data_IF_657906233635
#
_entry.id   IF_657906233635
#
_cell.length_a   1.000
_cell.length_b   1.000
_cell.length_c   1.000
_cell.angle_alpha   90.00
_cell.angle_beta   90.00
_cell.angle_gamma   90.00
#
_symmetry.space_group_name_H-M   'P 1'
#
loop_
_entity.id
_entity.type
_entity.pdbx_description
1 polymer ?
#
# COMPACT_ATOMS: atom_id res chain seq x y z
N UNK A 1 11.33 -21.52 -0.41
CA UNK A 1 10.71 -20.53 0.21
C UNK A 1 9.32 -20.21 -0.32
N UNK A 2 8.65 -20.86 -0.48
CA UNK A 2 7.26 -20.47 -0.91
C UNK A 2 6.73 -19.61 -0.45
N UNK A 3 6.28 -18.15 -1.20
CA UNK A 3 6.24 -16.62 -0.58
C UNK A 3 3.98 -16.95 -0.49
N UNK A 4 4.13 -17.13 0.46
CA UNK A 4 2.58 -17.60 0.03
C UNK A 4 1.75 -16.40 -0.64
N UNK A 5 1.31 -16.69 -2.00
CA UNK A 5 0.13 -15.84 -2.83
C UNK A 5 -0.49 -15.71 -2.22
N UNK A 6 -1.24 -14.79 -1.55
CA UNK A 6 -2.23 -14.49 -0.95
C UNK A 6 -2.43 -13.15 -1.91
N UNK A 7 -3.44 -13.08 -2.44
CA UNK A 7 -3.71 -11.90 -3.44
C UNK A 7 -3.58 -10.77 -2.74
N UNK A 8 -2.20 -9.94 -3.03
CA UNK A 8 -2.49 -8.85 -2.34
C UNK A 8 -3.69 -7.51 -2.42
N UNK A 9 -4.07 -7.22 -1.45
CA UNK A 9 -5.06 -6.02 -1.40
C UNK A 9 -4.96 -5.14 -2.89
N UNK A 10 -3.72 -4.97 -3.60
CA UNK A 10 -3.40 -4.07 -4.56
C UNK A 10 -3.83 -4.99 -5.46
N UNK A 11 -4.18 -6.35 -6.05
CA UNK A 11 -4.07 -7.14 -7.11
C UNK A 11 -5.74 -6.35 -8.11
N UNK A 12 -6.91 -6.40 -7.14
CA UNK A 12 -8.37 -6.08 -7.60
C UNK A 12 -8.26 -4.99 -8.48
N UNK A 13 -7.09 -3.90 -7.38
CA UNK A 13 -7.13 -2.48 -8.00
C UNK A 13 -6.22 -2.21 -8.72
N UNK A 14 -5.10 -2.84 -9.35
CA UNK A 14 -4.29 -3.01 -10.17
C UNK A 14 -4.87 -3.38 -11.72
N UNK A 15 -5.48 -4.59 -11.11
CA UNK A 15 -6.14 -5.69 -12.35
C UNK A 15 -7.32 -4.72 -13.34
N UNK A 16 -8.16 -3.98 -11.84
CA UNK A 16 -8.88 -2.84 -12.78
C UNK A 16 -8.35 -1.30 -13.41
N UNK A 17 -7.14 -1.05 -12.57
CA UNK A 17 -6.54 0.16 -13.37
C UNK A 17 -5.96 -0.03 -14.37
N UNK A 18 -5.29 -1.32 -14.73
CA UNK A 18 -4.69 -1.61 -16.10
C UNK A 18 -5.73 -2.19 -17.10
N UNK A 19 -5.91 -3.09 -17.02
CA UNK A 19 -7.07 -4.05 -17.60
C UNK A 19 -8.60 -3.73 -17.56
N UNK A 20 -8.98 -2.91 -16.70
CA UNK A 20 -10.53 -2.31 -16.81
C UNK A 20 -11.17 -3.83 -15.86
N UNK A 21 -10.83 -4.59 -15.55
CA UNK A 21 -11.34 -6.03 -15.20
C UNK A 21 -11.96 -6.25 -13.78
N UNK A 22 -13.41 -6.38 -13.43
CA UNK A 22 -14.04 -6.51 -12.40
C UNK A 22 -14.35 -7.77 -12.16
N UNK A 23 -14.98 -7.84 -10.22
CA UNK A 23 -15.40 -9.29 -10.48
C UNK A 23 -16.56 -8.95 -10.84
N UNK A 24 -17.34 -10.49 -11.26
CA UNK A 24 -18.87 -10.62 -11.50
C UNK A 24 -19.70 -10.18 -10.41
N UNK A 25 -19.27 -10.14 -9.35
CA UNK A 25 -20.39 -9.60 -8.27
C UNK A 25 -20.24 -7.96 -8.31
N UNK A 26 -21.55 -7.38 -8.09
CA UNK A 26 -21.42 -6.09 -8.57
C UNK A 26 -21.53 -5.15 -7.01
N UNK A 27 -21.32 -5.87 -5.72
CA UNK A 27 -20.99 -4.93 -5.11
C UNK A 27 -19.19 -5.55 -4.99
N UNK A 28 -18.75 -6.39 -4.93
CA UNK A 28 -17.42 -6.17 -5.28
C UNK A 28 -16.72 -5.46 -6.38
N UNK A 29 -17.25 -5.70 -7.38
CA UNK A 29 -17.00 -4.63 -8.67
C UNK A 29 -17.03 -2.86 -8.06
N UNK A 30 -18.31 -2.67 -7.58
CA UNK A 30 -18.23 -1.53 -6.50
C UNK A 30 -17.38 -0.99 -5.66
N UNK A 31 -17.30 -1.95 -4.87
CA UNK A 31 -15.98 -1.82 -3.89
C UNK A 31 -14.48 -1.30 -4.29
N UNK A 32 -14.24 -2.58 -5.29
CA UNK A 32 -13.12 -2.07 -6.37
C UNK A 32 -13.17 -0.52 -7.03
N UNK A 33 -13.74 0.01 -7.32
CA UNK A 33 -14.22 0.61 -8.07
C UNK A 33 -13.91 2.20 -7.49
N UNK A 34 -14.70 2.22 -6.18
CA UNK A 34 -14.70 2.74 -4.70
C UNK A 34 -13.70 2.73 -4.45
N UNK A 35 -12.53 2.08 -4.45
CA UNK A 35 -11.28 2.12 -3.84
C UNK A 35 -10.20 2.53 -4.77
N UNK A 36 -10.23 1.88 -6.25
CA UNK A 36 -9.29 2.67 -7.18
C UNK A 36 -9.59 4.26 -7.32
N UNK A 37 -10.70 4.59 -7.38
CA UNK A 37 -10.81 6.19 -7.14
C UNK A 37 -9.93 6.88 -6.79
N UNK A 38 -8.66 6.32 -5.40
CA UNK A 38 -8.28 7.07 -4.57
C UNK A 38 -6.59 6.57 -5.15
N UNK A 39 -6.13 5.79 -6.43
CA UNK A 39 -5.07 5.62 -6.75
C UNK A 39 -4.46 5.88 -8.10
N UNK A 40 -3.75 5.71 -8.31
CA UNK A 40 -3.19 5.67 -9.69
C UNK A 40 -1.99 4.61 -10.02
N UNK A 41 -1.52 4.47 -11.51
CA UNK A 41 -0.72 3.80 -12.01
C UNK A 41 0.23 4.62 -12.19
N UNK A 42 1.72 4.70 -11.73
CA UNK A 42 2.84 5.62 -11.91
C UNK A 42 3.88 3.93 -12.83
N UNK A 43 3.77 3.91 -13.93
CA UNK A 43 4.60 2.84 -14.32
C UNK A 43 4.47 1.47 -13.48
N UNK A 44 5.01 0.54 -12.90
CA UNK A 44 4.99 -0.25 -12.83
C UNK A 44 4.48 -0.30 -10.49
N UNK A 45 3.82 0.87 -10.26
CA UNK A 45 3.97 1.11 -8.96
C UNK A 45 2.16 2.10 -8.95
N UNK A 46 1.72 1.26 -7.70
CA UNK A 46 0.64 1.62 -7.50
C UNK A 46 0.16 2.97 -6.49
N UNK A 47 0.17 4.32 -6.87
CA UNK A 47 -0.10 5.42 -5.99
C UNK A 47 -0.86 5.50 -5.45
N UNK A 48 -1.10 6.03 -3.97
CA UNK A 48 -1.96 6.91 -3.69
C UNK A 48 -2.49 8.11 -4.05
N UNK A 49 -3.29 8.55 -4.20
CA UNK A 49 -3.93 10.06 -4.29
C UNK A 49 -3.67 10.59 -2.72
N UNK A 50 -3.10 11.85 -2.74
CA UNK A 50 -2.96 12.18 -1.62
C UNK A 50 -3.23 13.96 -2.25
N UNK A 51 -4.65 14.85 -2.11
CA UNK A 51 -4.24 16.02 -1.68
C UNK A 51 -3.69 17.38 -1.43
N UNK A 52 -3.07 16.63 -0.51
CA UNK A 52 -2.42 18.07 0.79
C UNK A 52 -0.60 17.61 1.05
N UNK A 53 -0.48 16.06 0.63
CA UNK A 53 1.02 15.14 0.87
C UNK A 53 1.49 14.93 0.10
N UNK A 54 2.75 14.11 -0.10
CA UNK A 54 3.22 13.49 -1.11
C UNK A 54 2.67 12.57 -1.96
N UNK A 55 2.51 12.22 -3.05
CA UNK A 55 2.36 11.01 -3.81
C UNK A 55 2.61 9.76 -2.90
N UNK A 56 1.87 8.87 -2.00
CA UNK A 56 2.33 7.69 -1.33
C UNK A 56 2.69 6.62 -2.40
N UNK A 57 3.35 6.24 -2.18
CA UNK A 57 3.78 4.25 -3.33
C UNK A 57 3.46 3.10 -2.87
N UNK A 58 2.41 2.56 -3.19
CA UNK A 58 2.10 1.49 -2.08
C UNK A 58 3.03 0.17 -2.58
N UNK A 59 3.03 -0.37 -1.23
CA UNK A 59 4.32 -1.31 -1.22
C UNK A 59 3.65 -2.51 -0.41
N UNK A 60 3.74 -3.57 -0.97
CA UNK A 60 3.38 -4.97 -0.43
C UNK A 60 3.87 -5.26 0.89
N UNK A 61 3.22 -6.77 1.21
CA UNK A 61 3.72 -6.83 2.69
C UNK A 61 4.81 -7.07 3.01
N UNK A 62 5.86 -7.57 1.83
CA UNK A 62 7.17 -8.26 2.02
C UNK A 62 8.48 -7.04 2.52
N UNK A 63 7.45 -6.32 1.20
CA UNK A 63 8.42 -4.92 1.25
C UNK A 63 8.13 -4.27 2.72
N UNK A 64 7.12 -4.45 2.74
CA UNK A 64 6.26 -3.61 4.74
C UNK A 64 7.41 -3.96 5.24
N UNK A 65 8.13 -5.23 5.70
CA UNK A 65 9.28 -5.48 6.18
C UNK A 65 10.20 -4.88 6.42
N UNK A 66 10.83 -5.22 5.08
CA UNK A 66 12.19 -4.26 4.73
C UNK A 66 12.14 -3.00 5.33
N UNK A 67 10.84 -2.53 5.21
CA UNK A 67 11.03 -0.43 5.15
C UNK A 67 11.00 -0.38 6.97
N UNK A 68 10.20 -1.35 7.14
CA UNK A 68 10.10 -1.27 8.81
C UNK A 68 11.65 -1.64 9.54
N UNK A 69 12.04 -2.60 9.02
CA UNK A 69 13.63 -2.93 9.75
C UNK A 69 14.28 -1.72 9.28
N UNK A 70 14.39 -0.97 8.12
CA UNK A 70 15.27 -0.26 7.83
C UNK A 70 14.96 1.01 9.05
N UNK A 71 13.64 1.33 9.03
CA UNK A 71 12.84 2.58 10.23
C UNK A 71 13.26 2.47 11.31
N UNK A 72 13.34 0.56 12.17
CA UNK A 72 13.66 0.44 12.95
C UNK A 72 15.16 0.44 13.32
N UNK A 73 16.34 0.12 12.05
CA UNK A 73 17.47 -0.09 12.75
C UNK A 73 18.35 1.02 12.52
N UNK A 74 18.03 2.28 11.71
CA UNK A 74 18.22 3.75 12.14
C UNK A 74 17.84 4.11 13.72
N UNK A 75 17.25 3.93 14.49
CA UNK A 75 16.42 4.12 15.71
C UNK A 75 17.35 3.54 16.86
N UNK A 76 18.62 3.71 16.97
CA UNK A 76 19.63 3.17 17.92
C UNK A 76 18.82 3.49 19.11
N UNK A 77 18.12 2.60 19.40
CA UNK A 77 17.62 2.79 21.15
C UNK A 77 16.20 3.67 22.11
N UNK A 78 15.03 3.82 20.42
CA UNK A 78 13.74 4.00 21.12
C UNK A 78 12.75 2.81 20.84
N UNK A 79 12.38 2.43 21.40
CA UNK A 79 11.17 1.77 21.43
C UNK A 79 9.52 2.68 20.60
N UNK A 80 9.96 3.04 19.41
CA UNK A 80 8.78 3.73 18.67
C UNK A 80 8.32 2.94 18.63
N UNK A 81 6.81 2.85 18.79
CA UNK A 81 5.47 2.04 18.98
C UNK A 81 4.74 2.03 17.85
N UNK A 82 4.04 1.06 17.32
CA UNK A 82 3.52 1.26 15.88
C UNK A 82 3.31 2.27 15.20
N UNK A 83 2.78 3.09 15.74
CA UNK A 83 2.05 4.17 15.17
C UNK A 83 2.75 5.97 15.06
N UNK A 84 3.99 5.25 15.79
CA UNK A 84 4.98 5.83 15.38
C UNK A 84 6.05 5.63 13.62
N UNK A 85 6.17 4.18 13.57
CA UNK A 85 6.35 4.22 12.52
C UNK A 85 5.82 3.60 11.24
N UNK A 86 4.68 4.22 11.37
CA UNK A 86 3.44 4.29 10.34
C UNK A 86 3.56 5.50 10.13
N UNK A 87 4.01 6.82 10.93
CA UNK A 87 4.01 7.77 10.21
C UNK A 87 5.05 8.21 9.93
N UNK A 88 6.32 7.58 10.27
CA UNK A 88 7.48 7.60 9.30
C UNK A 88 7.81 7.26 7.91
N UNK A 89 6.61 5.85 7.92
CA UNK A 89 6.88 5.28 6.73
C UNK A 89 5.82 6.74 5.87
N UNK A 90 4.83 6.71 6.36
CA UNK A 90 3.71 8.06 5.49
C UNK A 90 5.12 9.53 4.88
N UNK A 91 5.89 9.67 6.18
CA UNK A 91 6.57 10.86 6.09
C UNK A 91 7.63 10.63 4.88
N UNK A 92 8.24 9.32 5.00
CA UNK A 92 9.27 9.11 3.46
C UNK A 92 8.79 8.76 1.86
N UNK A 93 7.10 8.60 2.21
CA UNK A 93 6.52 8.59 0.95
C UNK A 93 6.09 7.28 0.80
N UNK A 94 5.81 6.13 1.61
CA UNK A 94 5.05 4.65 1.66
C UNK A 94 4.01 4.35 2.51
N UNK A 95 2.88 3.98 1.82
CA UNK A 95 1.52 3.32 2.31
C UNK A 95 1.59 2.07 2.01
N UNK A 96 0.57 1.69 3.14
CA UNK A 96 -0.04 0.19 3.31
C UNK A 96 -1.29 0.35 4.07
N UNK A 97 -2.17 -0.41 3.58
CA UNK A 97 -3.45 -0.56 4.37
C UNK A 97 -3.54 -0.80 6.03
N UNK A 98 -2.80 -1.49 6.35
CA UNK A 98 -2.88 -1.93 7.65
C UNK A 98 -1.69 -1.19 8.85
N UNK A 99 -1.47 0.36 7.88
CA UNK A 99 -0.84 0.84 9.16
C UNK A 99 -1.98 1.66 10.24
N UNK A 100 -1.77 1.52 11.37
CA UNK A 100 -2.65 1.68 12.65
C UNK A 100 -1.24 1.86 13.73
#
# INVERSE_FOLDING_TARGET
MQIDEDPSWQDPIIDYLVNGNLPMDKSEARNVQQKAARYYMQGDRLIRRSYSSPHLTCIKYPQTLEVLCKIHDGECGNHSGGRSLAQKALNVGYFWPTMH
#
